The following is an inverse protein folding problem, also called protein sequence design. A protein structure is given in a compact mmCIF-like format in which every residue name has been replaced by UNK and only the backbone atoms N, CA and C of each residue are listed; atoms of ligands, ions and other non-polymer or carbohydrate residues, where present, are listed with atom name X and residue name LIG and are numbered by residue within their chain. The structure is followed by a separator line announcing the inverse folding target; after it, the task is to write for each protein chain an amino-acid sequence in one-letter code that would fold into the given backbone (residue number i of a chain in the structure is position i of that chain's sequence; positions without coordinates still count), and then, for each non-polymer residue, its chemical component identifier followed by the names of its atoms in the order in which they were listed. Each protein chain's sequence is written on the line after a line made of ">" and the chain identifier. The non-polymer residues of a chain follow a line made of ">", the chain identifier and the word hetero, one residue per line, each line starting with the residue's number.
data_IF_616718575679
#
_entry.id   IF_616718575679
#
_cell.length_a   1.000
_cell.length_b   1.000
_cell.length_c   1.000
_cell.angle_alpha   90.00
_cell.angle_beta   90.00
_cell.angle_gamma   90.00
#
_symmetry.space_group_name_H-M   'P 1'
#
loop_
_entity.id
_entity.type
_entity.pdbx_description
1 polymer ?
#
# COMPACT_ATOMS: atom_id res chain seq x y z
N UNK A 1 -26.03 32.83 -8.80
CA UNK A 1 -24.62 32.67 -8.53
C UNK A 1 -23.90 31.36 -7.51
N UNK A 2 -25.24 31.35 -6.62
CA UNK A 2 -24.62 30.39 -5.72
C UNK A 2 -24.02 28.74 -6.09
N UNK A 3 -25.52 28.21 -7.09
CA UNK A 3 -25.05 27.11 -7.77
C UNK A 3 -23.63 27.00 -8.55
N UNK A 4 -23.35 27.63 -9.26
CA UNK A 4 -21.75 27.87 -10.11
C UNK A 4 -20.47 27.92 -9.17
N UNK A 5 -20.50 28.41 -7.58
CA UNK A 5 -19.68 28.22 -6.85
C UNK A 5 -19.50 26.82 -6.17
N UNK A 6 -20.76 25.98 -5.95
CA UNK A 6 -20.75 24.56 -5.39
C UNK A 6 -20.10 23.95 -6.45
N UNK A 7 -20.52 23.98 -8.03
CA UNK A 7 -19.75 23.32 -8.72
C UNK A 7 -18.30 23.32 -9.00
N UNK A 8 -17.75 24.44 -8.95
CA UNK A 8 -16.48 24.70 -9.12
C UNK A 8 -15.74 24.14 -7.48
N UNK A 9 -16.36 24.11 -6.42
CA UNK A 9 -16.15 22.95 -5.48
C UNK A 9 -15.76 22.18 -5.53
N UNK A 10 -17.19 21.04 -6.12
CA UNK A 10 -17.28 20.11 -6.11
C UNK A 10 -16.00 19.32 -7.30
N UNK A 11 -15.90 19.83 -8.25
CA UNK A 11 -15.12 19.90 -9.53
C UNK A 11 -13.83 19.39 -9.19
N UNK A 12 -13.47 20.32 -8.20
CA UNK A 12 -11.86 20.69 -7.53
C UNK A 12 -12.05 19.63 -6.10
N UNK A 13 -12.72 18.92 -5.48
CA UNK A 13 -12.61 17.89 -4.43
C UNK A 13 -12.46 16.37 -5.57
N UNK A 14 -13.43 16.26 -6.28
CA UNK A 14 -13.49 15.28 -7.47
C UNK A 14 -11.98 14.95 -7.84
N UNK A 15 -11.14 15.73 -8.50
CA UNK A 15 -9.87 16.17 -8.90
C UNK A 15 -8.53 16.21 -8.05
N UNK A 16 -8.87 16.38 -6.61
CA UNK A 16 -7.57 16.04 -5.58
C UNK A 16 -8.07 14.61 -5.43
N UNK A 17 -9.67 14.22 -5.34
CA UNK A 17 -9.16 12.65 -4.61
C UNK A 17 -8.52 11.57 -6.09
N UNK A 18 -9.12 11.85 -7.64
CA UNK A 18 -8.76 11.11 -8.61
C UNK A 18 -6.74 11.68 -8.59
N UNK A 19 -6.36 12.69 -7.76
CA UNK A 19 -5.01 12.40 -7.60
C UNK A 19 -4.18 12.00 -6.98
N UNK A 20 -5.02 11.62 -5.73
CA UNK A 20 -4.89 10.57 -4.59
C UNK A 20 -5.02 8.93 -4.84
N UNK A 21 -5.74 8.77 -5.68
CA UNK A 21 -5.98 7.53 -6.34
C UNK A 21 -5.27 7.28 -7.37
N UNK A 22 -4.51 8.01 -8.07
CA UNK A 22 -3.57 7.79 -9.59
C UNK A 22 -1.85 7.63 -8.36
N UNK A 23 -1.89 8.10 -7.36
CA UNK A 23 -0.94 8.22 -6.45
C UNK A 23 -0.81 7.02 -5.85
N UNK A 24 -1.68 6.80 -5.27
CA UNK A 24 -2.06 5.61 -4.43
C UNK A 24 -2.22 4.09 -5.62
N UNK A 25 -2.03 3.84 -6.48
CA UNK A 25 -1.89 3.38 -7.84
C UNK A 25 -0.37 3.09 -8.33
N UNK A 26 0.32 4.19 -8.35
CA UNK A 26 1.68 4.44 -8.83
C UNK A 26 1.91 3.77 -7.30
N UNK A 27 1.89 4.34 -6.19
CA UNK A 27 2.67 3.57 -4.92
C UNK A 27 2.36 1.93 -4.70
N UNK A 28 1.22 2.02 -5.22
CA UNK A 28 1.10 0.13 -5.34
C UNK A 28 2.18 -0.79 -6.49
N UNK A 29 1.71 0.17 -7.74
CA UNK A 29 2.62 -0.89 -8.96
C UNK A 29 4.29 -0.43 -8.90
N UNK A 30 4.80 0.41 -8.12
CA UNK A 30 6.29 0.84 -7.97
C UNK A 30 6.56 -0.26 -6.80
N UNK A 31 5.76 -0.34 -5.90
CA UNK A 31 6.05 -1.47 -4.89
C UNK A 31 6.71 -3.20 -5.17
N UNK A 32 5.75 -3.04 -6.27
CA UNK A 32 5.49 -4.90 -6.80
C UNK A 32 6.30 -4.76 -7.74
N UNK A 33 6.30 -3.72 -8.50
CA UNK A 33 7.38 -3.12 -9.67
C UNK A 33 9.06 -3.64 -8.77
N UNK A 34 9.60 -3.65 -7.80
CA UNK A 34 10.65 -3.52 -6.99
C UNK A 34 10.77 -5.14 -6.66
N UNK A 35 9.81 -5.40 -6.50
CA UNK A 35 10.13 -7.05 -5.79
C UNK A 35 10.21 -8.01 -6.90
N UNK A 36 9.43 -7.34 -8.10
CA UNK A 36 9.11 -8.48 -9.26
C UNK A 36 11.05 -8.38 -10.09
N UNK A 37 11.70 -6.51 -9.86
CA UNK A 37 12.75 -6.87 -10.27
C UNK A 37 14.07 -7.68 -9.67
N UNK A 38 14.24 -7.51 -8.65
CA UNK A 38 15.01 -7.12 -7.19
C UNK A 38 15.03 -8.38 -6.64
N UNK A 39 13.31 -9.19 -6.37
CA UNK A 39 13.57 -10.41 -5.37
C UNK A 39 14.58 -11.30 -5.10
N UNK A 40 15.89 -11.48 -5.98
CA UNK A 40 16.56 -12.27 -5.85
C UNK A 40 17.59 -11.12 -4.65
N UNK A 41 17.54 -10.42 -4.67
CA UNK A 41 18.72 -9.46 -3.87
C UNK A 41 17.38 -9.08 -2.38
N UNK A 42 17.23 -9.67 -1.81
CA UNK A 42 16.88 -9.35 -0.54
C UNK A 42 17.02 -8.18 0.20
N UNK A 43 18.15 -7.55 0.19
CA UNK A 43 18.94 -6.39 1.23
C UNK A 43 18.10 -4.94 -0.41
N UNK A 44 18.53 -5.06 -1.03
CA UNK A 44 18.13 -3.96 -2.48
C UNK A 44 16.70 -3.97 -2.15
N UNK A 45 16.23 -5.06 -2.34
CA UNK A 45 14.87 -5.28 -2.37
C UNK A 45 14.01 -4.48 -0.82
N UNK A 46 14.50 -5.04 0.33
CA UNK A 46 13.88 -4.30 1.20
C UNK A 46 14.40 -2.42 1.32
N UNK A 47 15.01 -2.26 0.94
CA UNK A 47 15.97 -0.83 1.40
C UNK A 47 14.94 0.21 0.09
N UNK A 48 14.49 -0.35 -0.88
CA UNK A 48 13.25 -0.37 -1.97
C UNK A 48 11.84 0.07 -1.54
N UNK A 49 11.95 -0.72 -1.14
CA UNK A 49 10.04 -0.97 -0.66
C UNK A 49 9.91 0.02 0.69
N UNK A 50 11.47 -0.15 1.51
CA UNK A 50 11.08 0.96 2.74
C UNK A 50 10.85 1.93 2.46
N UNK A 51 12.16 2.71 1.02
CA UNK A 51 12.13 3.91 0.72
C UNK A 51 10.64 4.25 0.38
N UNK A 52 9.91 3.10 -0.57
CA UNK A 52 8.22 3.57 -1.20
C UNK A 52 7.34 3.49 0.56
N UNK A 53 7.74 2.57 1.41
CA UNK A 53 6.52 2.90 2.67
C UNK A 53 6.87 4.71 2.94
N UNK A 54 7.77 4.84 3.42
CA UNK A 54 8.13 6.57 3.87
C UNK A 54 8.01 7.44 3.05
N UNK A 55 7.92 7.37 1.59
CA UNK A 55 7.34 8.44 0.86
C UNK A 55 5.59 8.09 1.40
N UNK A 56 5.45 6.91 1.19
CA UNK A 56 4.20 7.27 1.52
C UNK A 56 3.37 7.96 2.62
N UNK A 57 4.05 7.50 3.82
CA UNK A 57 4.03 8.37 4.87
C UNK A 57 4.32 9.58 4.87
N UNK A 58 5.11 10.43 4.17
CA UNK A 58 5.31 11.53 4.08
C UNK A 58 4.01 12.16 3.04
N UNK A 59 3.18 11.51 1.98
CA UNK A 59 2.38 11.97 1.56
C UNK A 59 0.83 11.76 1.97
N UNK A 60 0.78 11.29 3.03
CA UNK A 60 -0.89 10.49 3.36
C UNK A 60 -0.49 11.56 4.90
N UNK A 61 0.66 11.39 5.39
CA UNK A 61 0.80 12.22 6.79
C UNK A 61 -0.27 12.12 7.75
N UNK A 62 -0.85 10.35 8.21
CA UNK A 62 -1.53 9.71 9.05
C UNK A 62 -1.30 8.83 10.18
N UNK A 63 -1.47 8.91 10.92
CA UNK A 63 -0.87 8.01 12.23
C UNK A 63 -1.88 6.91 12.19
N UNK A 64 -2.99 6.77 11.62
CA UNK A 64 -4.07 5.86 11.32
C UNK A 64 -3.11 5.17 10.16
N UNK A 65 -3.21 5.43 8.93
CA UNK A 65 -2.34 4.78 8.13
C UNK A 65 -0.98 4.10 8.66
N UNK A 66 0.16 4.84 9.21
CA UNK A 66 0.98 4.36 10.10
C UNK A 66 0.24 2.69 10.59
N UNK A 67 -0.51 2.97 11.86
CA UNK A 67 -1.00 1.43 12.64
C UNK A 67 -1.46 0.75 11.48
N UNK A 68 -2.27 1.41 10.33
CA UNK A 68 -2.73 -0.32 9.60
C UNK A 68 -1.73 -0.84 8.82
N UNK A 69 -0.38 0.11 8.70
CA UNK A 69 0.75 -0.14 7.87
C UNK A 69 1.48 -1.39 8.78
N UNK A 70 1.79 -1.05 10.02
CA UNK A 70 2.33 -1.96 10.58
C UNK A 70 1.30 -3.22 10.62
N UNK A 71 0.14 -3.09 11.09
CA UNK A 71 -0.81 -4.02 11.26
C UNK A 71 -0.40 -4.90 10.45
N UNK A 72 -0.93 -4.49 8.76
CA UNK A 72 -0.43 -5.16 7.92
C UNK A 72 0.96 -5.71 7.69
N UNK A 73 2.14 -5.17 8.02
CA UNK A 73 3.31 -5.65 7.69
C UNK A 73 3.96 -6.71 9.24
N UNK A 74 2.74 -6.70 9.93
CA UNK A 74 2.90 -7.86 10.79
C UNK A 74 1.94 -8.93 10.11
N UNK A 75 0.98 -8.69 10.02
CA UNK A 75 0.02 -10.11 10.26
C UNK A 75 -0.06 -10.96 8.80
N UNK A 76 0.44 -10.08 7.59
CA UNK A 76 0.98 -10.41 6.43
C UNK A 76 1.95 -11.79 6.49
N UNK A 77 2.43 -11.34 6.28
CA UNK A 77 3.66 -12.10 6.39
C UNK A 77 3.68 -13.54 7.05
N UNK A 78 2.95 -12.90 8.51
CA UNK A 78 2.94 -14.26 9.49
C UNK A 78 1.76 -15.47 9.09
N UNK A 79 0.50 -14.90 8.15
CA UNK A 79 -0.33 -15.59 7.62
C UNK A 79 0.82 -16.40 6.12
N UNK A 80 1.37 -15.92 5.60
CA UNK A 80 2.46 -16.41 4.83
C UNK A 80 3.04 -17.68 5.01
N UNK A 81 3.84 -17.06 6.22
CA UNK A 81 4.89 -18.31 7.20
C UNK A 81 4.02 -19.55 7.20
N UNK A 82 2.59 -19.59 7.80
CA UNK A 82 1.72 -20.35 7.91
C UNK A 82 1.24 -21.15 6.76
N UNK A 83 0.95 -20.45 5.67
CA UNK A 83 0.80 -21.21 4.30
C UNK A 83 2.10 -21.66 3.85
N UNK A 84 3.07 -21.34 3.82
CA UNK A 84 4.33 -21.73 3.63
C UNK A 84 4.43 -22.96 4.34
N UNK A 85 4.79 -22.99 5.78
CA UNK A 85 4.43 -24.08 6.49
C UNK A 85 3.80 -25.51 6.36
N UNK A 86 2.15 -25.28 5.44
CA UNK A 86 1.48 -26.00 5.17
C UNK A 86 1.81 -26.62 3.82
N UNK A 87 3.05 -25.99 3.16
CA UNK A 87 3.40 -25.97 1.67
C UNK A 87 2.45 -25.94 0.65
N UNK A 88 1.59 -25.17 1.22
CA UNK A 88 0.78 -24.19 -0.15
C UNK A 88 1.59 -24.15 -1.35
N UNK A 89 3.07 -22.84 -1.10
CA UNK A 89 4.07 -22.92 -1.44
C UNK A 89 5.54 -22.31 -1.02
N UNK A 90 6.36 -21.81 -1.94
CA UNK A 90 7.42 -21.29 -1.21
C UNK A 90 8.04 -20.50 -2.21
N UNK A 91 8.82 -19.71 -1.23
CA UNK A 91 9.58 -18.36 -1.68
C UNK A 91 11.54 -19.43 -2.34
N UNK A 92 11.60 -18.62 -3.69
CA UNK A 92 13.04 -19.15 -4.18
C UNK A 92 14.19 -19.04 -3.21
N UNK A 93 14.05 -17.76 -2.73
CA UNK A 93 15.34 -17.21 -1.85
C UNK A 93 14.10 -16.07 -0.36
N UNK A 94 14.82 -16.18 0.76
CA UNK A 94 14.55 -16.30 1.85
C UNK A 94 15.75 -16.04 2.89
N UNK A 95 15.24 -15.21 3.85
CA UNK A 95 16.07 -14.60 5.49
C UNK A 95 15.64 -14.88 6.52
N UNK A 96 13.83 -15.09 6.22
CA UNK A 96 13.02 -14.90 7.91
C UNK A 96 12.35 -16.00 7.39
N UNK A 97 12.71 -16.96 8.08
CA UNK A 97 11.49 -18.21 8.69
C UNK A 97 10.71 -18.99 7.03
N UNK A 98 11.42 -19.06 5.85
CA UNK A 98 10.84 -19.41 5.34
C UNK A 98 10.18 -18.47 3.99
N UNK A 99 10.09 -16.94 4.37
CA UNK A 99 9.89 -15.75 3.57
C UNK A 99 11.06 -14.41 3.89
N UNK A 100 11.35 -13.75 2.45
CA UNK A 100 12.08 -13.11 2.62
C UNK A 100 11.88 -11.94 3.46
N UNK A 101 12.56 -10.93 4.00
CA UNK A 101 12.19 -10.20 4.81
C UNK A 101 11.27 -8.58 4.24
N UNK A 102 12.19 -8.57 2.86
CA UNK A 102 11.17 -7.20 2.32
C UNK A 102 9.80 -7.31 2.37
N UNK A 103 9.17 -8.77 3.05
CA UNK A 103 7.86 -9.23 2.81
C UNK A 103 6.71 -8.85 3.88
N UNK A 104 7.55 -7.99 4.91
CA UNK A 104 6.92 -7.22 5.72
C UNK A 104 6.62 -5.65 5.36
N UNK A 105 7.54 -5.23 4.90
CA UNK A 105 7.53 -4.14 4.43
C UNK A 105 6.08 -4.48 2.73
N UNK A 106 6.18 -5.36 2.10
CA UNK A 106 5.22 -5.11 0.87
C UNK A 106 3.62 -5.25 1.45
N UNK A 107 3.66 -6.45 2.56
CA UNK A 107 2.30 -6.21 2.97
C UNK A 107 1.87 -5.20 3.96
N UNK A 108 2.65 -4.28 4.42
CA UNK A 108 2.45 -2.96 5.35
C UNK A 108 1.92 -1.73 4.12
N UNK A 109 3.28 -1.98 2.93
CA UNK A 109 2.78 -1.24 1.93
C UNK A 109 1.23 -1.49 1.20
N UNK A 110 0.87 -2.70 1.15
CA UNK A 110 -0.63 -3.20 0.26
C UNK A 110 -1.54 -2.53 1.26
N UNK A 111 -1.63 -3.22 2.92
CA UNK A 111 -2.49 -2.29 3.87
C UNK A 111 -2.93 -1.08 3.60
N UNK A 112 -1.89 -0.54 3.70
CA UNK A 112 -2.23 0.92 4.06
C UNK A 112 -2.23 1.61 2.42
N UNK A 113 -1.93 1.03 1.28
CA UNK A 113 -2.78 1.82 0.00
C UNK A 113 -4.06 1.23 0.23
N UNK A 114 -4.60 -0.13 0.44
CA UNK A 114 -5.87 -0.64 0.89
C UNK A 114 -6.84 0.70 1.25
N UNK A 115 -6.59 0.85 2.62
CA UNK A 115 -7.18 1.47 3.49
C UNK A 115 -7.35 3.23 3.12
N UNK A 116 -6.01 4.18 2.24
CA UNK A 116 -5.83 5.13 1.70
C UNK A 116 -6.71 5.24 0.47
N UNK A 117 -6.65 3.93 -0.57
CA UNK A 117 -7.40 3.55 -1.60
C UNK A 117 -9.03 3.88 -1.10
N UNK A 118 -9.45 2.81 -0.14
CA UNK A 118 -11.04 2.85 0.31
C UNK A 118 -11.38 4.29 0.60
N UNK A 119 -10.77 5.00 1.62
CA UNK A 119 -10.77 6.20 1.83
C UNK A 119 -11.00 7.45 0.94
N UNK A 120 -10.25 7.28 -0.15
CA UNK A 120 -10.31 8.46 -1.49
C UNK A 120 -11.74 7.88 -2.00
N UNK A 121 -11.87 6.69 -2.55
CA UNK A 121 -13.17 6.04 -3.28
C UNK A 121 -14.73 6.29 -2.09
N UNK A 122 -14.24 6.34 -0.85
CA UNK A 122 -15.84 7.29 -0.15
C UNK A 122 -15.86 8.34 -0.21
N UNK A 123 -14.77 9.21 -0.01
CA UNK A 123 -14.60 10.51 -0.47
C UNK A 123 -15.24 11.21 -1.96
N UNK A 124 -15.12 9.77 -2.88
CA UNK A 124 -15.60 10.55 -4.14
C UNK A 124 -17.30 10.34 -4.32
N UNK A 125 -17.96 9.34 -3.19
CA UNK A 125 -19.89 9.64 -2.75
C UNK A 125 -19.86 8.28 -3.34
N UNK A 126 -19.18 7.35 -4.01
CA UNK A 126 -19.84 5.79 -3.61
C UNK A 126 -20.45 5.83 -2.80
N UNK A 127 -21.88 5.50 -3.03
CA UNK A 127 -22.85 5.23 -1.77
C UNK A 127 -22.33 3.91 -1.45
N UNK A 128 -22.71 3.59 -0.32
CA UNK A 128 -22.58 2.48 1.04
C UNK A 128 -23.52 2.24 0.43
N UNK A 129 -24.16 0.76 -0.69
CA UNK A 129 -25.56 0.34 -0.99
C UNK A 129 -25.88 -0.36 0.06
#
# INVERSE_FOLDING_TARGET
>A
MAKKKDNKKLERRFKKEWRNILFNAVYAFVSVLFVVLFFKDILLTTILIGVVSVVGFFKWNSRRTVVIWIFGALWGPVCEMIAIYFGAWQYTVYNVINIPFWLFFLWGNAAAFLYQTAREVKRLGVKDN
#
